data_IF_265196241892
#
_entry.id   IF_265196241892
#
_cell.length_a   1.000
_cell.length_b   1.000
_cell.length_c   1.000
_cell.angle_alpha   90.00
_cell.angle_beta   90.00
_cell.angle_gamma   90.00
#
_symmetry.space_group_name_H-M   'P 1'
#
loop_
_entity.id
_entity.type
_entity.pdbx_description
1 polymer ?
#
# COMPACT_ATOMS: atom_id res chain seq x y z
N UNK A 1 42.05 30.46 2.23
CA UNK A 1 40.87 30.73 1.87
C UNK A 1 40.90 29.29 0.72
N UNK A 2 40.87 28.65 1.40
CA UNK A 2 41.46 27.44 0.62
C UNK A 2 39.84 26.03 0.90
N UNK A 3 39.25 25.80 -0.50
CA UNK A 3 38.15 25.52 -0.34
C UNK A 3 38.30 23.89 -0.38
N UNK A 4 37.34 23.22 0.32
CA UNK A 4 37.60 22.11 0.81
C UNK A 4 36.38 21.01 -0.61
N UNK A 5 38.12 20.75 -1.58
CA UNK A 5 37.28 19.88 -2.76
C UNK A 5 36.91 18.56 -2.18
N UNK A 6 35.96 18.12 -2.54
CA UNK A 6 35.65 17.26 -3.47
C UNK A 6 35.18 15.68 -2.91
N UNK A 7 34.17 15.29 -2.71
CA UNK A 7 33.48 13.71 -3.41
C UNK A 7 34.78 12.93 -3.19
N UNK A 8 34.29 12.11 -1.70
CA UNK A 8 35.06 10.72 -1.65
C UNK A 8 33.65 10.00 -2.06
N UNK A 9 34.25 10.37 -3.51
CA UNK A 9 33.46 8.72 -4.35
C UNK A 9 33.70 7.37 -3.92
N UNK A 10 33.19 7.14 -2.49
CA UNK A 10 32.86 5.79 -2.07
C UNK A 10 33.35 4.56 -3.34
N UNK A 11 34.08 3.49 -3.04
CA UNK A 11 34.08 2.34 -4.22
C UNK A 11 32.84 1.95 -4.09
N UNK A 12 32.58 1.29 -5.73
CA UNK A 12 31.02 1.17 -6.13
C UNK A 12 31.22 -0.51 -5.15
N UNK A 13 30.05 -0.41 -4.44
CA UNK A 13 29.77 -1.93 -3.60
C UNK A 13 29.93 -2.73 -4.53
N UNK A 14 30.99 -3.92 -3.81
CA UNK A 14 31.78 -5.07 -4.73
C UNK A 14 29.94 -5.72 -5.03
N UNK A 15 30.19 -6.47 -5.83
CA UNK A 15 29.19 -7.23 -6.78
C UNK A 15 28.64 -8.41 -5.71
N UNK A 16 27.60 -8.00 -5.87
CA UNK A 16 26.20 -9.13 -4.84
C UNK A 16 27.07 -10.42 -5.16
N UNK A 17 27.08 -11.26 -4.35
CA UNK A 17 27.53 -12.49 -4.20
C UNK A 17 26.25 -13.67 -4.02
N UNK A 18 26.45 -14.80 -5.41
CA UNK A 18 25.33 -15.13 -5.52
C UNK A 18 25.17 -16.78 -4.88
N UNK A 19 24.52 -16.81 -3.68
CA UNK A 19 24.62 -17.93 -2.86
C UNK A 19 24.14 -19.31 -3.71
N UNK A 20 25.45 -20.20 -3.68
CA UNK A 20 25.34 -20.93 -4.32
C UNK A 20 25.96 -21.22 -6.06
N UNK A 21 26.35 -20.03 -6.72
CA UNK A 21 26.77 -19.97 -8.04
C UNK A 21 27.15 -20.92 -8.70
N UNK A 22 28.85 -21.60 -8.01
CA UNK A 22 28.93 -22.31 -8.36
C UNK A 22 28.63 -23.89 -9.01
N UNK A 23 27.65 -24.12 -7.40
CA UNK A 23 26.41 -25.23 -7.31
C UNK A 23 26.29 -25.89 -8.86
N UNK A 24 25.29 -23.90 -9.36
CA UNK A 24 24.20 -23.36 -9.65
C UNK A 24 24.86 -23.48 -10.97
N UNK A 25 26.46 -23.59 -11.01
CA UNK A 25 26.59 -23.28 -12.60
C UNK A 25 26.72 -24.83 -13.04
N UNK A 26 27.11 -26.03 -12.08
CA UNK A 26 27.44 -27.39 -12.92
C UNK A 26 26.20 -28.13 -13.58
N UNK A 27 24.85 -27.36 -13.10
CA UNK A 27 23.63 -27.65 -12.91
C UNK A 27 23.01 -27.08 -14.35
N UNK A 28 23.97 -25.99 -14.97
CA UNK A 28 23.23 -25.18 -16.34
C UNK A 28 23.62 -25.66 -17.09
N UNK A 29 24.39 -26.91 -17.31
CA UNK A 29 25.16 -27.83 -18.69
C UNK A 29 24.30 -28.65 -18.69
N UNK A 30 23.33 -29.38 -17.52
CA UNK A 30 22.81 -30.38 -17.55
C UNK A 30 21.53 -30.23 -18.24
N UNK A 31 21.11 -31.08 -19.36
CA UNK A 31 19.80 -31.22 -20.41
C UNK A 31 18.79 -31.26 -19.68
N UNK A 32 18.69 -31.92 -18.35
CA UNK A 32 17.08 -31.54 -17.78
C UNK A 32 17.54 -31.44 -16.51
N UNK A 33 16.75 -30.86 -15.46
CA UNK A 33 16.70 -30.77 -14.21
C UNK A 33 15.84 -31.64 -13.44
N UNK A 34 16.08 -31.67 -11.99
CA UNK A 34 15.13 -32.19 -11.02
C UNK A 34 14.21 -31.09 -10.61
N UNK A 35 12.94 -31.95 -10.73
CA UNK A 35 11.69 -30.93 -9.76
C UNK A 35 12.45 -30.44 -8.21
N UNK A 36 13.27 -31.10 -7.40
CA UNK A 36 13.97 -30.70 -6.49
C UNK A 36 15.08 -29.94 -6.64
N UNK A 37 15.99 -29.95 -7.41
CA UNK A 37 17.26 -29.40 -7.57
C UNK A 37 15.88 -27.60 -7.90
N UNK A 38 15.79 -27.55 -9.04
CA UNK A 38 14.55 -26.69 -9.04
C UNK A 38 14.40 -25.59 -8.15
N UNK A 39 13.43 -26.45 -7.16
CA UNK A 39 12.70 -25.84 -6.00
C UNK A 39 14.01 -25.11 -4.89
N UNK A 40 14.29 -26.20 -4.95
CA UNK A 40 15.68 -25.94 -3.82
C UNK A 40 16.95 -24.32 -4.11
N UNK A 41 17.18 -24.46 -5.71
CA UNK A 41 17.87 -23.17 -6.06
C UNK A 41 16.82 -21.79 -6.40
N UNK A 42 15.47 -21.98 -6.52
CA UNK A 42 14.66 -20.73 -5.76
C UNK A 42 14.42 -20.38 -4.45
N UNK A 43 14.57 -21.60 -3.93
CA UNK A 43 14.48 -21.36 -2.42
C UNK A 43 15.52 -20.45 -1.67
N UNK A 44 16.90 -20.96 -2.16
CA UNK A 44 17.88 -20.40 -2.03
C UNK A 44 17.67 -19.29 -1.99
N UNK A 45 17.80 -18.74 -3.29
CA UNK A 45 17.51 -17.72 -3.97
C UNK A 45 17.15 -16.34 -3.21
N UNK A 46 15.35 -17.08 -3.04
CA UNK A 46 14.39 -16.25 -2.47
C UNK A 46 14.41 -15.62 -0.83
N UNK A 47 15.24 -16.31 -0.36
CA UNK A 47 15.94 -16.86 1.18
C UNK A 47 17.39 -15.63 1.31
N UNK A 48 17.96 -15.64 0.17
CA UNK A 48 19.01 -14.92 -0.20
C UNK A 48 18.51 -13.22 -0.37
N UNK A 49 17.74 -13.20 -1.57
CA UNK A 49 17.20 -12.06 -1.88
C UNK A 49 16.26 -11.00 -1.10
N UNK A 50 15.66 -12.12 0.52
CA UNK A 50 15.32 -11.57 1.42
C UNK A 50 16.35 -10.97 2.51
N UNK A 51 17.09 -11.92 2.61
CA UNK A 51 18.18 -11.11 3.87
C UNK A 51 19.06 -9.59 3.12
N UNK A 52 18.76 -9.84 1.73
CA UNK A 52 19.35 -8.24 1.08
C UNK A 52 18.42 -6.99 1.40
N UNK A 53 17.33 -7.65 1.26
CA UNK A 53 17.10 -6.13 1.26
C UNK A 53 16.27 -6.03 3.01
N UNK A 54 16.13 -6.70 3.80
CA UNK A 54 16.56 -6.86 5.08
C UNK A 54 17.70 -5.84 5.77
N UNK A 55 18.56 -6.25 5.12
CA UNK A 55 20.13 -5.74 5.42
C UNK A 55 20.01 -3.83 4.40
N UNK A 56 19.18 -3.95 3.45
CA UNK A 56 19.43 -2.45 3.28
C UNK A 56 18.09 -1.63 4.10
N UNK A 57 17.36 -2.59 4.50
CA UNK A 57 16.18 -1.72 5.18
C UNK A 57 16.91 -1.48 6.69
N UNK A 58 17.76 -2.00 7.28
CA UNK A 58 18.48 -1.56 8.15
C UNK A 58 19.15 -0.50 8.33
N UNK A 59 20.16 -0.63 7.61
CA UNK A 59 21.05 -0.02 6.70
C UNK A 59 20.58 1.85 6.64
N UNK A 60 19.24 1.87 5.36
CA UNK A 60 18.63 2.93 5.24
C UNK A 60 17.71 3.55 6.84
N UNK A 61 17.63 3.00 7.63
CA UNK A 61 16.80 3.04 8.76
C UNK A 61 17.85 3.69 9.49
N UNK A 62 19.03 3.15 10.20
CA UNK A 62 20.40 3.76 10.79
C UNK A 62 20.48 5.43 10.16
N UNK A 63 20.86 5.48 8.31
CA UNK A 63 21.13 6.28 7.82
C UNK A 63 20.25 7.49 8.34
N UNK A 64 18.84 7.19 8.04
CA UNK A 64 17.47 8.39 8.16
C UNK A 64 17.97 8.63 9.66
N UNK A 65 18.13 7.90 11.07
CA UNK A 65 17.89 8.28 12.03
C UNK A 65 19.13 9.37 12.52
N UNK A 66 20.45 8.82 11.55
CA UNK A 66 21.57 9.49 12.05
C UNK A 66 21.52 11.29 11.46
N UNK A 67 20.76 11.26 10.18
CA UNK A 67 20.68 12.26 9.45
C UNK A 67 19.85 13.55 10.27
N UNK A 68 18.41 12.66 10.52
CA UNK A 68 17.50 12.89 11.37
C UNK A 68 18.06 13.79 12.84
N UNK A 69 19.20 13.04 13.71
CA UNK A 69 19.56 13.55 14.40
C UNK A 69 20.55 14.82 14.11
N UNK A 70 21.31 14.80 13.49
CA UNK A 70 21.61 16.17 12.84
C UNK A 70 21.09 17.42 12.34
N UNK A 71 20.18 16.99 11.59
CA UNK A 71 18.83 18.14 11.03
C UNK A 71 18.13 18.41 12.26
N UNK A 72 18.26 17.55 13.76
CA UNK A 72 17.63 18.28 14.72
C UNK A 72 18.18 19.07 15.33
N UNK A 73 20.02 18.73 15.56
CA UNK A 73 20.69 19.37 16.23
C UNK A 73 21.12 20.48 15.88
N UNK A 74 21.02 20.97 14.20
CA UNK A 74 21.35 21.92 13.58
C UNK A 74 19.54 23.15 13.12
N UNK A 75 18.62 22.24 13.32
CA UNK A 75 17.70 23.70 13.07
C UNK A 75 16.73 23.15 14.40
N UNK A 76 16.96 22.70 14.98
CA UNK A 76 15.87 22.63 16.64
C UNK A 76 14.69 21.92 16.15
N UNK A 77 13.27 21.91 16.98
CA UNK A 77 12.27 20.58 16.50
C UNK A 77 11.89 21.64 15.35
N UNK A 78 11.60 21.13 13.76
CA UNK A 78 11.13 21.40 12.43
C UNK A 78 10.14 22.65 12.49
N UNK A 79 11.27 23.80 11.77
CA UNK A 79 10.36 24.89 11.07
C UNK A 79 9.08 25.35 11.10
N UNK A 80 7.71 24.45 11.42
CA UNK A 80 7.00 24.74 11.50
C UNK A 80 6.86 25.70 12.76
N UNK A 81 7.05 27.13 12.14
CA UNK A 81 6.71 28.82 12.66
C UNK A 81 5.21 28.54 12.56
N UNK A 82 4.67 28.06 13.38
CA UNK A 82 3.25 28.24 14.22
C UNK A 82 3.56 30.23 14.61
N UNK A 83 2.39 30.54 13.64
CA UNK A 83 2.44 32.30 13.84
C UNK A 83 1.56 31.99 15.47
N UNK A 84 2.09 32.88 15.98
CA UNK A 84 1.31 33.17 17.45
C UNK A 84 0.25 33.97 16.87
N UNK A 85 -0.99 33.45 17.33
CA UNK A 85 -2.22 34.17 17.31
C UNK A 85 -2.15 35.80 17.89
N UNK A 86 -2.29 36.58 17.00
CA UNK A 86 -2.31 37.98 17.32
C UNK A 86 -3.32 38.33 18.48
N UNK A 87 -2.81 38.16 19.71
CA UNK A 87 -3.34 38.46 20.92
C UNK A 87 -3.54 40.23 21.52
N UNK A 88 -4.72 39.97 20.98
CA UNK A 88 -5.58 41.25 21.48
C UNK A 88 -5.14 41.97 23.09
N UNK A 89 -4.92 43.46 23.10
CA UNK A 89 -4.76 43.28 23.97
C UNK A 89 -5.77 43.27 25.00
N UNK A 90 -5.09 42.26 26.33
CA UNK A 90 -5.92 42.28 27.76
C UNK A 90 -4.75 42.12 28.91
N UNK A 91 -4.71 43.13 29.58
CA UNK A 91 -3.57 43.18 30.27
C UNK A 91 -3.70 42.32 31.74
N UNK A 92 -2.39 41.46 32.33
CA UNK A 92 -2.59 40.83 33.21
C UNK A 92 -1.15 39.71 33.45
N UNK A 93 -0.57 40.08 35.00
CA UNK A 93 0.75 40.11 34.97
C UNK A 93 1.35 38.85 34.73
N UNK A 94 2.80 38.58 34.23
CA UNK A 94 3.54 37.52 34.30
C UNK A 94 3.29 36.24 35.27
N UNK A 95 4.03 35.29 34.52
CA UNK A 95 4.63 34.11 35.44
C UNK A 95 5.63 33.77 34.14
N UNK A 96 6.61 33.80 34.13
CA UNK A 96 7.97 33.44 33.40
C UNK A 96 8.09 32.18 34.36
N UNK A 97 7.62 30.92 33.70
CA UNK A 97 7.81 29.28 33.91
C UNK A 97 8.71 28.76 33.19
N UNK A 98 10.22 29.21 33.49
CA UNK A 98 11.25 28.40 32.90
C UNK A 98 11.00 26.73 33.23
N UNK A 99 10.71 25.47 32.50
CA UNK A 99 10.40 24.37 33.73
C UNK A 99 11.57 24.03 32.12
N UNK A 100 12.93 23.96 31.94
CA UNK A 100 14.14 22.55 31.95
C UNK A 100 14.79 22.96 32.83
N UNK A 101 15.49 22.13 33.50
CA UNK A 101 16.43 21.45 34.42
C UNK A 101 15.96 20.09 35.64
N UNK A 102 16.44 19.31 34.64
CA UNK A 102 16.85 17.58 35.45
C UNK A 102 16.85 17.30 36.97
N UNK A 103 16.30 15.98 36.19
CA UNK A 103 16.63 14.97 37.98
C UNK A 103 15.10 14.29 38.10
N UNK A 104 14.96 13.23 37.74
CA UNK A 104 14.01 11.75 37.72
C UNK A 104 14.00 10.75 36.33
N UNK A 105 14.17 9.98 37.04
CA UNK A 105 14.76 8.35 36.48
C UNK A 105 13.87 7.89 35.56
N UNK A 106 14.19 7.47 34.31
CA UNK A 106 13.21 7.14 33.22
C UNK A 106 12.32 5.64 33.36
N UNK A 107 11.61 6.27 33.04
CA UNK A 107 10.34 4.92 32.42
C UNK A 107 9.61 5.16 31.58
N UNK A 108 10.04 4.67 30.00
CA UNK A 108 9.53 4.13 29.35
C UNK A 108 7.92 3.87 29.23
N UNK A 109 7.44 4.42 28.85
CA UNK A 109 5.52 3.49 28.75
C UNK A 109 5.93 2.38 28.08
N UNK A 110 5.68 0.78 28.75
CA UNK A 110 5.88 -0.29 27.43
C UNK A 110 5.13 -0.59 26.67
N UNK A 111 5.31 -0.52 25.15
CA UNK A 111 4.49 -0.76 23.96
C UNK A 111 4.30 -2.96 24.68
N UNK A 112 2.76 -2.36 24.82
CA UNK A 112 2.35 -4.08 24.53
C UNK A 112 1.91 -4.53 23.43
N UNK A 113 2.73 -5.53 22.94
CA UNK A 113 2.04 -6.33 21.86
C UNK A 113 1.23 -7.27 22.38
N UNK A 114 0.30 -8.01 22.14
CA UNK A 114 -0.13 -9.19 22.10
C UNK A 114 -1.63 -9.74 22.33
N UNK A 115 -2.10 -10.42 21.36
CA UNK A 115 -3.56 -10.51 21.24
C UNK A 115 -3.20 -12.41 21.53
N UNK A 116 -4.35 -13.23 22.40
CA UNK A 116 -5.42 -13.51 21.77
C UNK A 116 -6.70 -14.16 22.56
N UNK A 117 -8.31 -13.84 22.13
CA UNK A 117 -8.95 -14.67 22.35
C UNK A 117 -9.53 -14.73 23.94
N UNK A 118 -11.21 -14.40 23.70
CA UNK A 118 -12.37 -15.45 23.79
C UNK A 118 -13.94 -14.66 24.74
N UNK A 119 -14.92 -14.97 24.59
CA UNK A 119 -16.25 -14.41 24.13
C UNK A 119 -16.86 -13.50 24.64
N UNK A 120 -17.88 -13.11 23.66
CA UNK A 120 -18.88 -11.65 24.44
C UNK A 120 -20.39 -12.22 25.15
N UNK A 121 -20.46 -11.59 26.03
CA UNK A 121 -21.26 -11.68 27.33
C UNK A 121 -21.95 -10.57 27.15
N UNK A 122 -23.72 -11.32 27.14
CA UNK A 122 -24.94 -10.79 26.45
C UNK A 122 -25.05 -8.99 27.75
N UNK A 123 -25.79 -8.18 26.81
CA UNK A 123 -26.29 -7.54 27.65
C UNK A 123 -26.71 -6.01 27.22
N UNK A 124 -28.37 -6.46 26.82
CA UNK A 124 -29.10 -4.78 25.89
C UNK A 124 -29.59 -3.64 26.72
N UNK A 125 -29.42 -2.60 26.16
CA UNK A 125 -29.56 -1.35 26.55
C UNK A 125 -29.94 -0.14 25.77
N UNK A 126 -30.82 0.43 25.31
CA UNK A 126 -31.30 1.42 24.64
C UNK A 126 -31.00 2.62 25.64
N UNK A 127 -30.56 3.24 25.43
CA UNK A 127 -30.58 4.73 26.38
C UNK A 127 -29.64 5.72 25.39
N UNK A 128 -30.25 6.54 24.75
CA UNK A 128 -29.30 7.79 24.09
C UNK A 128 -28.32 8.42 24.70
N UNK A 129 -27.16 8.99 24.75
CA UNK A 129 -26.63 9.74 25.57
C UNK A 129 -25.69 10.09 24.61
N UNK A 130 -25.66 11.68 24.22
CA UNK A 130 -24.90 12.14 23.07
C UNK A 130 -23.29 12.40 24.26
N UNK A 131 -22.49 11.59 24.10
CA UNK A 131 -21.40 11.56 24.80
C UNK A 131 -20.81 13.37 23.49
N UNK A 132 -21.22 14.48 24.51
CA UNK A 132 -19.95 15.45 23.77
C UNK A 132 -18.63 14.78 23.71
N UNK A 133 -17.78 14.77 22.44
CA UNK A 133 -16.26 15.05 22.61
C UNK A 133 -16.01 16.39 23.23
N UNK A 134 -14.88 16.70 24.24
CA UNK A 134 -14.86 17.90 24.36
C UNK A 134 -14.28 18.70 22.79
N UNK A 135 -14.90 19.79 23.09
CA UNK A 135 -14.64 20.72 21.60
C UNK A 135 -13.19 21.39 21.97
N UNK A 136 -11.73 20.65 21.58
CA UNK A 136 -10.61 21.42 21.44
C UNK A 136 -10.65 22.69 20.89
N UNK A 137 -11.12 23.74 21.68
CA UNK A 137 -10.87 24.95 20.85
C UNK A 137 -9.41 25.53 20.91
N UNK A 138 -8.84 25.92 19.35
CA UNK A 138 -8.13 26.45 19.53
C UNK A 138 -6.89 25.47 18.04
N UNK A 139 -7.71 25.89 17.00
CA UNK A 139 -6.82 25.62 15.13
C UNK A 139 -7.92 24.83 14.66
N UNK A 140 -9.00 25.51 14.17
CA UNK A 140 -10.40 25.64 13.08
C UNK A 140 -9.77 25.30 11.78
N UNK A 141 -9.50 23.85 11.46
CA UNK A 141 -9.21 23.94 9.73
C UNK A 141 -10.41 24.53 9.06
N UNK A 142 -9.64 25.23 8.32
CA UNK A 142 -10.30 26.07 6.79
C UNK A 142 -11.87 25.43 6.54
N UNK A 143 -12.36 26.43 5.98
CA UNK A 143 -13.62 25.69 5.63
C UNK A 143 -13.49 25.58 3.85
N UNK A 144 -14.49 24.82 3.25
CA UNK A 144 -14.07 24.55 1.64
C UNK A 144 -14.12 25.70 0.57
N UNK A 145 -13.48 25.70 -0.20
CA UNK A 145 -13.36 27.28 -0.94
C UNK A 145 -14.56 26.66 -1.89
N UNK A 146 -15.18 25.71 -2.12
CA UNK A 146 -16.45 25.27 -3.30
C UNK A 146 -17.54 26.19 -2.61
N UNK A 147 -18.37 26.25 -3.82
CA UNK A 147 -19.49 27.65 -3.62
C UNK A 147 -20.33 26.20 -2.91
N UNK A 148 -21.53 27.36 -1.64
CA UNK A 148 -22.08 26.90 -0.60
C UNK A 148 -21.70 25.40 0.32
N UNK A 149 -20.13 24.93 0.01
CA UNK A 149 -19.91 24.03 1.20
C UNK A 149 -19.66 24.38 2.23
N UNK A 150 -20.31 23.84 3.69
CA UNK A 150 -19.90 24.34 4.88
C UNK A 150 -19.06 23.11 5.33
N UNK A 151 -18.17 22.20 4.58
CA UNK A 151 -17.47 20.86 4.90
C UNK A 151 -15.41 22.21 5.30
N UNK A 152 -15.14 21.32 6.69
CA UNK A 152 -13.63 21.39 6.92
C UNK A 152 -12.73 20.83 5.30
N UNK A 153 -12.26 21.81 5.34
CA UNK A 153 -11.21 21.42 4.12
C UNK A 153 -10.35 20.42 4.86
N UNK A 154 -9.54 20.00 3.65
CA UNK A 154 -8.88 18.92 3.96
C UNK A 154 -7.27 19.50 4.25
N UNK A 155 -6.36 18.62 5.13
CA UNK A 155 -5.26 19.18 5.65
C UNK A 155 -4.31 19.70 4.16
N UNK A 156 -3.58 20.86 4.12
CA UNK A 156 -3.08 21.47 3.10
C UNK A 156 -3.99 21.97 1.67
N UNK A 157 -5.18 21.56 1.60
CA UNK A 157 -5.92 21.85 0.76
C UNK A 157 -7.22 22.57 0.71
N UNK A 158 -7.50 23.77 -0.31
CA UNK A 158 -8.48 24.96 -0.08
C UNK A 158 -10.00 23.54 0.11
N UNK A 159 -10.29 22.71 -0.18
CA UNK A 159 -11.73 21.85 -0.66
C UNK A 159 -11.36 20.48 0.68
N UNK A 160 -12.70 20.54 0.97
CA UNK A 160 -13.01 19.06 1.51
C UNK A 160 -12.89 17.93 0.52
N UNK A 161 -12.84 16.70 1.72
CA UNK A 161 -13.05 15.30 0.88
C UNK A 161 -13.99 15.52 -0.97
N UNK A 162 -15.01 16.32 -0.93
CA UNK A 162 -15.79 15.66 -1.72
C UNK A 162 -15.49 16.95 -2.77
N UNK A 163 -14.86 17.32 -2.63
CA UNK A 163 -14.64 18.60 -3.55
C UNK A 163 -12.99 18.57 -3.95
N UNK A 164 -12.70 17.90 -3.15
CA UNK A 164 -10.86 17.73 -3.34
C UNK A 164 -10.58 17.73 -4.70
N UNK A 165 -11.23 17.55 -6.08
CA UNK A 165 -11.18 17.43 -6.86
C UNK A 165 -10.97 18.11 -7.96
N UNK A 166 -12.09 19.62 -7.34
CA UNK A 166 -12.06 21.22 -8.11
C UNK A 166 -10.90 21.77 -8.00
N UNK A 167 -9.88 21.16 -6.95
CA UNK A 167 -8.19 21.70 -6.59
C UNK A 167 -7.99 21.45 -8.15
N UNK A 168 -7.04 22.48 -8.76
CA UNK A 168 -6.35 22.80 -10.14
C UNK A 168 -4.73 21.90 -9.66
N UNK A 169 -4.27 22.32 -8.35
CA UNK A 169 -2.70 21.45 -7.95
C UNK A 169 -3.49 19.90 -7.03
N UNK A 170 -4.08 19.53 -7.36
CA UNK A 170 -4.65 18.32 -6.84
C UNK A 170 -3.25 17.28 -7.54
N UNK A 171 -2.55 16.71 -6.80
CA UNK A 171 -1.66 15.39 -6.95
C UNK A 171 -1.93 13.96 -6.50
N UNK A 172 -2.95 14.08 -5.92
CA UNK A 172 -3.09 12.61 -4.96
C UNK A 172 -4.16 12.17 -5.02
N UNK A 173 -5.28 12.93 -5.60
CA UNK A 173 -6.62 12.08 -5.77
C UNK A 173 -7.10 12.00 -7.26
N UNK A 174 -7.52 11.20 -8.24
CA UNK A 174 -8.11 11.45 -9.03
C UNK A 174 -9.36 10.46 -8.77
N UNK A 175 -10.41 10.77 -10.25
CA UNK A 175 -11.85 10.50 -9.79
C UNK A 175 -11.64 9.03 -10.19
N UNK A 176 -12.39 8.19 -9.26
CA UNK A 176 -13.18 7.08 -9.52
C UNK A 176 -13.82 6.95 -10.69
N UNK A 177 -13.37 5.64 -11.94
CA UNK A 177 -13.81 5.39 -13.18
C UNK A 177 -14.38 4.13 -13.29
N UNK A 178 -15.09 3.89 -12.33
CA UNK A 178 -16.49 3.09 -11.91
C UNK A 178 -17.20 3.42 -13.23
N UNK A 179 -18.16 2.20 -13.69
CA UNK A 179 -19.25 3.11 -15.01
C UNK A 179 -20.33 2.36 -13.91
N UNK A 180 -21.09 3.96 -13.91
CA UNK A 180 -22.29 3.41 -12.79
C UNK A 180 -23.01 2.78 -13.71
N UNK A 181 -23.76 3.62 -14.72
CA UNK A 181 -24.60 2.45 -16.27
C UNK A 181 -24.52 3.49 -16.99
N UNK A 182 -24.61 2.91 -18.15
CA UNK A 182 -24.91 3.00 -19.88
C UNK A 182 -26.12 3.89 -19.88
N UNK A 183 -25.53 5.34 -20.26
CA UNK A 183 -26.61 5.94 -20.20
C UNK A 183 -27.68 6.23 -21.69
N UNK A 184 -26.82 6.08 -22.60
CA UNK A 184 -26.42 6.06 -23.68
C UNK A 184 -25.78 5.78 -24.49
N UNK A 185 -25.60 4.95 -26.17
CA UNK A 185 -24.85 4.15 -27.08
C UNK A 185 -23.45 4.41 -26.57
N UNK A 186 -22.85 6.16 -26.31
CA UNK A 186 -21.61 6.28 -26.53
C UNK A 186 -21.22 7.34 -25.03
N UNK A 187 -21.75 7.53 -23.49
CA UNK A 187 -21.81 8.38 -22.73
C UNK A 187 -21.87 6.99 -21.57
N UNK A 188 -20.40 7.08 -21.38
CA UNK A 188 -20.63 6.64 -19.70
C UNK A 188 -19.92 6.82 -18.67
N UNK A 189 -21.45 6.81 -17.81
CA UNK A 189 -21.65 7.89 -16.69
C UNK A 189 -20.36 7.14 -15.39
N UNK A 190 -19.19 8.13 -15.08
CA UNK A 190 -18.32 7.49 -14.39
C UNK A 190 -18.87 7.85 -12.84
N UNK A 191 -18.59 7.37 -11.55
CA UNK A 191 -18.92 7.44 -10.31
C UNK A 191 -18.12 8.93 -9.92
N UNK A 192 -17.12 9.51 -10.16
CA UNK A 192 -16.61 10.56 -10.13
C UNK A 192 -15.92 10.80 -8.71
N UNK A 193 -16.16 10.19 -7.73
CA UNK A 193 -15.73 9.99 -6.30
C UNK A 193 -14.40 10.26 -6.63
N UNK A 194 -13.95 10.85 -4.99
CA UNK A 194 -12.20 10.90 -4.96
C UNK A 194 -11.55 9.80 -4.61
N UNK A 195 -10.29 9.13 -5.59
CA UNK A 195 -9.59 8.00 -5.05
C UNK A 195 -8.07 8.17 -5.23
N UNK A 196 -7.49 7.60 -4.20
CA UNK A 196 -5.90 7.73 -4.17
C UNK A 196 -4.97 7.94 -5.41
N UNK A 197 -4.43 8.35 -6.07
CA UNK A 197 -3.78 7.76 -7.36
C UNK A 197 -3.55 6.87 -7.46
N UNK A 198 -2.47 6.26 -6.18
CA UNK A 198 -1.80 4.99 -6.00
C UNK A 198 -2.69 3.97 -5.86
N UNK A 199 -4.21 3.83 -5.82
CA UNK A 199 -5.28 2.95 -6.13
C UNK A 199 -5.45 2.42 -7.47
N UNK A 200 -5.19 0.98 -7.77
CA UNK A 200 -5.38 0.59 -9.16
C UNK A 200 -6.19 -0.74 -9.32
N UNK A 201 -7.06 -1.04 -9.91
CA UNK A 201 -7.88 -0.05 -10.41
C UNK A 201 -8.14 1.69 -9.92
N UNK A 202 -8.61 2.74 -10.34
CA UNK A 202 -9.08 3.63 -9.45
C UNK A 202 -10.45 3.63 -9.22
N UNK A 203 -11.32 2.51 -8.44
CA UNK A 203 -12.37 2.19 -7.44
C UNK A 203 -12.26 3.11 -6.49
N UNK A 204 -13.21 3.62 -5.48
CA UNK A 204 -13.85 3.77 -4.40
C UNK A 204 -13.89 2.55 -3.93
N UNK A 205 -14.12 2.94 -2.58
CA UNK A 205 -14.58 1.81 -1.49
C UNK A 205 -16.02 1.02 -1.41
N UNK A 206 -16.86 1.83 -2.26
CA UNK A 206 -17.82 1.46 -2.16
C UNK A 206 -18.02 0.30 -3.59
N UNK A 207 -17.03 0.84 -4.56
CA UNK A 207 -16.71 0.33 -6.13
C UNK A 207 -16.18 -0.90 -6.54
N UNK A 208 -14.93 -0.75 -5.49
CA UNK A 208 -14.16 -2.09 -5.06
C UNK A 208 -14.95 -3.79 -5.26
N UNK A 209 -15.65 -3.62 -3.88
CA UNK A 209 -16.43 -5.16 -3.87
C UNK A 209 -17.02 -5.53 -5.24
N UNK A 210 -18.08 -4.11 -5.79
CA UNK A 210 -18.85 -4.39 -6.28
C UNK A 210 -18.67 -4.78 -7.52
N UNK A 211 -17.22 -4.24 -8.45
CA UNK A 211 -16.49 -4.70 -9.44
C UNK A 211 -15.85 -5.69 -9.20
N UNK A 212 -15.02 -6.28 -8.24
CA UNK A 212 -15.00 -7.49 -8.08
C UNK A 212 -16.06 -8.90 -8.31
N UNK A 213 -17.15 -8.55 -7.03
CA UNK A 213 -18.34 -9.27 -7.77
C UNK A 213 -18.36 -9.46 -9.40
N UNK A 214 -18.48 -8.26 -10.40
CA UNK A 214 -18.53 -8.11 -11.64
C UNK A 214 -17.76 -8.98 -12.49
N UNK A 215 -16.01 -8.60 -12.04
CA UNK A 215 -15.19 -9.85 -12.67
C UNK A 215 -15.56 -11.48 -12.61
N UNK A 216 -16.03 -11.88 -10.75
CA UNK A 216 -16.10 -13.20 -10.69
C UNK A 216 -16.88 -13.76 -11.81
N UNK A 217 -18.44 -12.48 -11.90
CA UNK A 217 -19.39 -13.47 -12.25
C UNK A 217 -18.71 -13.26 -14.15
N UNK A 218 -18.16 -12.93 -14.81
CA UNK A 218 -17.68 -12.48 -15.95
C UNK A 218 -16.65 -13.81 -16.38
N UNK A 219 -16.04 -14.19 -15.47
CA UNK A 219 -14.96 -15.43 -15.67
C UNK A 219 -15.90 -16.50 -15.21
N UNK A 220 -16.79 -16.62 -14.51
CA UNK A 220 -17.75 -17.84 -14.69
C UNK A 220 -18.57 -18.10 -15.72
N UNK A 221 -19.22 -17.10 -16.32
CA UNK A 221 -19.92 -16.80 -17.92
C UNK A 221 -18.33 -17.11 -18.39
N UNK A 222 -17.67 -16.76 -18.39
CA UNK A 222 -16.46 -17.81 -19.75
C UNK A 222 -15.91 -19.05 -19.03
N UNK A 223 -16.41 -19.89 -18.11
CA UNK A 223 -16.08 -21.02 -18.26
C UNK A 223 -14.98 -20.96 -17.46
N UNK A 224 -14.50 -20.00 -16.29
CA UNK A 224 -12.66 -20.91 -15.80
C UNK A 224 -13.90 -20.77 -13.99
N UNK A 225 -13.69 -22.16 -13.87
CA UNK A 225 -13.90 -22.86 -12.74
C UNK A 225 -12.80 -22.92 -11.76
N UNK A 226 -12.30 -21.84 -11.63
CA UNK A 226 -11.26 -21.49 -9.93
C UNK A 226 -11.88 -22.25 -8.94
N UNK A 227 -11.43 -22.74 -8.02
CA UNK A 227 -12.19 -22.77 -6.86
C UNK A 227 -12.51 -21.73 -6.30
N UNK A 228 -13.43 -20.93 -6.50
CA UNK A 228 -13.63 -19.45 -6.31
C UNK A 228 -15.12 -19.63 -5.42
N UNK A 229 -14.28 -20.50 -3.74
CA UNK A 229 -14.78 -20.38 -2.95
C UNK A 229 -14.61 -19.09 -2.07
N UNK A 230 -13.67 -18.58 -2.72
CA UNK A 230 -13.57 -16.86 -1.86
C UNK A 230 -14.03 -15.48 -2.22
N UNK A 231 -15.12 -15.42 -1.79
CA UNK A 231 -15.40 -13.20 -2.25
C UNK A 231 -14.83 -12.44 -3.09
N UNK A 232 -13.34 -12.68 -3.18
CA UNK A 232 -12.41 -12.29 -3.79
C UNK A 232 -11.88 -12.66 -5.18
N UNK A 233 -12.10 -11.82 -5.84
CA UNK A 233 -10.82 -11.96 -7.38
C UNK A 233 -9.34 -12.96 -7.45
N UNK A 234 -9.34 -13.92 -8.21
CA UNK A 234 -8.59 -14.88 -8.14
C UNK A 234 -7.06 -14.45 -8.32
N UNK A 235 -6.31 -14.94 -7.62
CA UNK A 235 -5.05 -14.01 -7.79
C UNK A 235 -4.42 -14.34 -9.57
N UNK A 236 -3.88 -13.56 -10.23
CA UNK A 236 -3.76 -12.97 -11.46
C UNK A 236 -2.54 -14.72 -12.09
N UNK A 237 -1.94 -15.19 -11.39
CA UNK A 237 -1.07 -16.38 -11.18
C UNK A 237 -2.06 -17.25 -11.35
N UNK A 238 -3.14 -17.58 -10.73
CA UNK A 238 -3.85 -18.51 -10.73
C UNK A 238 -4.86 -18.51 -11.84
N UNK A 239 -4.93 -17.50 -12.12
CA UNK A 239 -5.92 -17.42 -13.95
C UNK A 239 -4.95 -17.98 -15.25
N UNK A 240 -3.41 -17.64 -14.91
CA UNK A 240 -2.35 -17.92 -15.73
C UNK A 240 -2.39 -19.50 -16.17
N UNK A 241 -2.41 -20.09 -14.36
CA UNK A 241 -1.95 -21.39 -14.43
C UNK A 241 -3.13 -22.72 -15.15
N UNK A 242 -4.40 -21.70 -14.50
CA UNK A 242 -5.54 -22.57 -15.09
C UNK A 242 -5.71 -22.56 -17.04
N UNK A 243 -5.69 -21.12 -17.77
CA UNK A 243 -5.49 -20.81 -18.60
C UNK A 243 -4.24 -22.00 -19.72
N UNK A 244 -3.18 -22.04 -18.75
CA UNK A 244 -2.27 -22.95 -19.25
C UNK A 244 -2.60 -24.48 -19.31
N UNK A 245 -3.23 -25.00 -18.06
CA UNK A 245 -3.69 -26.39 -18.07
C UNK A 245 -5.15 -26.43 -18.87
N UNK A 246 -5.83 -25.75 -19.16
CA UNK A 246 -6.63 -25.44 -20.32
C UNK A 246 -6.23 -25.80 -21.82
N UNK A 247 -5.06 -24.79 -22.35
CA UNK A 247 -4.47 -25.52 -23.36
C UNK A 247 -4.01 -26.95 -23.49
N UNK A 248 -2.70 -26.99 -22.34
CA UNK A 248 -2.42 -28.03 -22.38
C UNK A 248 -3.24 -29.75 -22.57
N UNK A 249 -4.43 -29.33 -22.12
CA UNK A 249 -5.72 -30.61 -21.99
C UNK A 249 -6.42 -30.65 -23.72
N UNK A 250 -6.63 -29.36 -23.97
CA UNK A 250 -6.94 -29.63 -25.26
C UNK A 250 -6.45 -29.74 -26.49
N UNK A 251 -4.76 -29.66 -25.97
CA UNK A 251 -3.39 -30.12 -27.21
C UNK A 251 -3.43 -31.32 -26.98
N UNK A 252 -3.66 -32.12 -25.86
CA UNK A 252 -3.22 -33.56 -25.25
C UNK A 252 -4.49 -34.24 -25.79
N UNK A 253 -5.68 -33.75 -26.16
CA UNK A 253 -6.95 -34.49 -26.26
C UNK A 253 -6.92 -34.30 -27.96
N UNK A 254 -6.08 -33.39 -28.33
CA UNK A 254 -5.98 -33.10 -29.89
C UNK A 254 -5.37 -34.15 -30.28
N UNK A 255 -3.93 -34.14 -29.90
CA UNK A 255 -3.20 -35.46 -30.33
C UNK A 255 -3.51 -37.12 -30.02
N UNK A 256 -4.14 -37.23 -28.84
CA UNK A 256 -4.67 -38.55 -28.50
C UNK A 256 -6.03 -38.55 -29.64
N UNK A 257 -6.69 -38.02 -30.23
CA UNK A 257 -8.15 -37.81 -31.50
C UNK A 257 -6.72 -38.45 -32.82
N UNK A 258 -6.03 -37.39 -32.96
CA UNK A 258 -5.01 -37.57 -34.26
C UNK A 258 -4.21 -38.94 -34.57
N UNK A 259 -3.86 -39.63 -33.06
CA UNK A 259 -3.27 -41.17 -32.24
C UNK A 259 -4.36 -41.93 -33.02
N UNK A 260 -5.71 -41.84 -32.53
CA UNK A 260 -6.91 -42.94 -32.53
C UNK A 260 -7.48 -42.93 -33.94
N UNK A 261 -7.24 -41.63 -35.15
CA UNK A 261 -7.73 -41.29 -36.05
C UNK A 261 -6.46 -42.35 -37.09
N UNK A 262 -5.12 -41.99 -37.03
CA UNK A 262 -4.54 -42.79 -37.56
C UNK A 262 -4.82 -43.88 -37.65
N UNK A 263 -4.64 -44.73 -36.14
CA UNK A 263 -4.54 -46.24 -35.60
C UNK A 263 -6.17 -46.95 -36.60
N UNK A 264 -7.45 -45.74 -37.23
CA UNK A 264 -8.23 -46.69 -38.26
C UNK A 264 -7.92 -46.88 -39.42
N UNK A 265 -6.96 -45.99 -39.63
CA UNK A 265 -6.74 -45.80 -41.46
C UNK A 265 -5.68 -46.94 -41.67
N UNK A 266 -4.97 -47.51 -40.22
CA UNK A 266 -4.10 -48.67 -40.93
C UNK A 266 -4.67 -50.43 -40.44
N UNK A 267 -5.97 -49.73 -40.64
CA UNK A 267 -6.75 -51.68 -40.41
C UNK A 267 -8.02 -51.38 -41.40
#
# INVERSE_FOLDING_TARGET
>A
MDDPDESTAAAPPPPVTLAGAGADGKLLLAGALSREEVLSRRRRRLMQLYSLYRSQLWALAEDLHAKHAEYWWHHGASPVVVEPPLLGNGSGAASVGNCWGAGGTAAFPPMNFGHPLLPPADGGGDGAGAVATPQAAGGGRATCSAANCAANAMPCAPYCFDHILLDPKQQLYKPCTFIKRRSMPNVKETCGKPVLRGITPSRCSDHDPKSQKNIVEALRYAGIDLPLGSKKVPKFSLLISEAVRQIQTKRKLFLSRSKAASRKLSK
#
